data_IF_876454468029
#
_entry.id   IF_876454468029
#
_cell.length_a   1.000
_cell.length_b   1.000
_cell.length_c   1.000
_cell.angle_alpha   90.00
_cell.angle_beta   90.00
_cell.angle_gamma   90.00
#
_symmetry.space_group_name_H-M   'P 1'
#
loop_
_entity.id
_entity.type
_entity.pdbx_description
1 polymer ?
#
# COMPACT_ATOMS: atom_id res chain seq x y z
N UNK A 1 18.11 -1.66 23.84
CA UNK A 1 17.14 -2.29 23.68
C UNK A 1 16.24 -1.99 22.07
N UNK A 2 15.96 -2.49 21.15
CA UNK A 2 15.78 -2.42 20.09
C UNK A 2 14.05 -1.90 19.91
N UNK A 3 14.11 -0.51 18.95
CA UNK A 3 12.70 -0.31 18.70
C UNK A 3 12.12 -0.65 18.07
N UNK A 4 10.63 -1.47 18.18
CA UNK A 4 9.96 -2.06 17.06
C UNK A 4 9.63 -0.87 15.92
N UNK A 5 10.09 -1.30 14.83
CA UNK A 5 10.00 -0.11 13.73
C UNK A 5 8.54 -0.40 13.01
N UNK A 6 7.37 0.52 12.95
CA UNK A 6 6.33 0.49 12.03
C UNK A 6 6.54 -0.61 10.96
N UNK A 7 5.91 -1.51 10.35
CA UNK A 7 5.72 -2.36 9.16
C UNK A 7 4.94 -1.42 8.38
N UNK A 8 5.65 -1.05 6.65
CA UNK A 8 5.05 -0.66 5.63
C UNK A 8 4.39 -1.30 4.49
N UNK A 9 3.25 -1.13 4.34
CA UNK A 9 3.00 -1.77 2.87
C UNK A 9 3.12 -1.37 1.96
N UNK A 10 3.17 -2.18 0.73
CA UNK A 10 3.48 -1.14 -0.61
C UNK A 10 2.48 -2.16 -1.39
N UNK A 11 1.63 -1.75 -2.22
CA UNK A 11 0.75 -2.20 -3.14
C UNK A 11 0.71 -1.50 -4.28
N UNK A 12 1.19 -2.06 -5.72
CA UNK A 12 1.45 -1.72 -6.75
C UNK A 12 3.07 -1.49 -7.11
N UNK A 13 3.49 -2.08 -8.10
CA UNK A 13 5.11 -1.89 -8.45
C UNK A 13 5.71 -1.95 -9.96
N UNK A 14 4.53 -1.19 -10.53
CA UNK A 14 4.63 -0.71 -11.99
C UNK A 14 5.67 0.52 -12.02
N UNK A 15 5.95 0.73 -12.81
CA UNK A 15 7.54 2.11 -13.56
C UNK A 15 7.31 2.55 -12.61
N UNK A 16 6.36 3.59 -11.88
CA UNK A 16 6.23 4.58 -10.63
C UNK A 16 6.58 4.24 -9.25
N UNK A 17 5.76 2.92 -9.25
CA UNK A 17 5.77 2.34 -7.83
C UNK A 17 7.43 1.67 -7.55
N UNK A 18 7.48 0.40 -8.17
CA UNK A 18 8.40 0.29 -7.83
C UNK A 18 9.87 1.25 -7.35
N UNK A 19 10.26 2.40 -8.11
CA UNK A 19 11.17 2.48 -7.80
C UNK A 19 11.12 3.46 -6.25
N UNK A 20 9.84 3.62 -6.01
CA UNK A 20 9.49 4.56 -4.93
C UNK A 20 9.65 3.45 -3.76
N UNK A 21 9.12 2.16 -3.98
CA UNK A 21 9.26 1.07 -3.42
C UNK A 21 10.42 1.17 -2.57
N UNK A 22 11.26 0.44 -3.92
CA UNK A 22 12.77 0.22 -3.62
C UNK A 22 13.51 1.64 -2.27
N UNK A 23 13.24 2.97 -2.34
CA UNK A 23 13.44 3.56 -2.01
C UNK A 23 12.97 3.46 -0.64
N UNK A 24 11.68 3.46 -0.33
CA UNK A 24 11.40 3.34 1.01
C UNK A 24 11.90 2.23 2.07
N UNK A 25 12.51 1.03 0.67
CA UNK A 25 13.28 -0.27 1.75
C UNK A 25 14.24 -0.13 1.56
N UNK A 26 15.36 1.16 0.84
CA UNK A 26 16.45 1.31 1.12
C UNK A 26 16.85 2.39 2.18
N UNK A 27 15.84 3.21 2.74
CA UNK A 27 16.11 4.60 3.05
C UNK A 27 15.30 5.08 4.51
N UNK A 28 14.06 3.85 4.25
CA UNK A 28 12.76 4.48 5.63
C UNK A 28 13.39 3.56 6.98
N UNK A 29 14.54 2.42 6.64
CA UNK A 29 14.55 2.08 8.08
C UNK A 29 13.68 1.53 8.54
N UNK A 30 12.61 0.95 7.98
CA UNK A 30 11.26 0.24 8.60
C UNK A 30 11.47 -0.83 7.23
N UNK A 31 10.61 -2.33 8.01
CA UNK A 31 10.60 -3.56 7.31
C UNK A 31 9.12 -2.80 6.04
N UNK A 32 9.39 -3.34 4.99
CA UNK A 32 8.23 -3.00 3.67
C UNK A 32 8.02 -4.36 3.39
N UNK A 33 6.24 -4.34 3.31
CA UNK A 33 5.74 -5.63 2.91
C UNK A 33 5.21 -5.21 1.85
N UNK A 34 5.00 -5.81 0.71
CA UNK A 34 5.19 -5.85 -1.05
C UNK A 34 4.20 -6.85 -1.36
N UNK A 35 3.22 -6.54 -2.30
CA UNK A 35 2.36 -6.75 -3.07
C UNK A 35 2.05 -6.60 -4.50
N UNK A 36 2.41 -7.32 -5.51
CA UNK A 36 1.83 -7.10 -6.79
C UNK A 36 1.02 -8.08 -7.63
N UNK A 37 0.40 -7.73 -8.55
CA UNK A 37 -0.04 -8.93 -9.29
C UNK A 37 1.31 -9.53 -10.50
N UNK A 38 2.02 -8.96 -10.51
CA UNK A 38 3.45 -9.24 -11.49
C UNK A 38 4.10 -9.80 -10.04
N UNK A 39 4.60 -10.89 -10.53
CA UNK A 39 5.64 -11.78 -9.45
C UNK A 39 7.29 -11.03 -9.60
N UNK A 40 7.37 -10.56 -11.00
CA UNK A 40 9.11 -10.16 -10.97
C UNK A 40 9.36 -9.36 -10.22
N UNK A 41 8.45 -8.08 -10.33
CA UNK A 41 8.65 -7.01 -9.35
C UNK A 41 8.71 -6.89 -8.18
N UNK A 42 8.23 -8.03 -7.54
CA UNK A 42 8.55 -8.40 -6.17
C UNK A 42 9.34 -9.08 -5.78
N UNK A 43 9.84 -10.24 -6.27
CA UNK A 43 11.03 -10.76 -6.64
C UNK A 43 12.24 -9.82 -6.77
N UNK A 44 12.56 -8.54 -7.04
CA UNK A 44 13.26 -7.32 -7.56
C UNK A 44 13.22 -6.55 -5.88
N UNK A 45 12.36 -6.33 -5.22
CA UNK A 45 12.09 -5.56 -4.27
C UNK A 45 12.87 -6.79 -2.90
N UNK A 46 12.37 -8.27 -2.90
CA UNK A 46 12.79 -8.73 -2.41
C UNK A 46 14.18 -8.95 -2.20
N UNK A 47 15.14 -8.61 -3.38
CA UNK A 47 16.09 -9.16 -3.48
C UNK A 47 17.31 -7.64 -2.71
N UNK A 48 16.25 -6.39 -2.50
CA UNK A 48 16.62 -5.41 -1.78
C UNK A 48 16.43 -5.25 -0.60
N UNK A 49 15.94 -6.55 0.02
CA UNK A 49 15.64 -6.46 1.69
C UNK A 49 14.31 -6.31 2.08
N UNK A 50 13.23 -6.20 1.20
CA UNK A 50 11.70 -6.27 1.08
C UNK A 50 11.19 -7.45 1.89
N UNK A 51 9.87 -7.58 1.88
CA UNK A 51 9.29 -8.64 2.51
C UNK A 51 8.17 -9.06 0.82
N UNK A 52 8.36 -10.26 0.34
CA UNK A 52 7.10 -10.58 -0.66
C UNK A 52 6.02 -10.92 0.46
N UNK A 53 4.81 -10.76 -0.05
CA UNK A 53 3.75 -11.00 0.66
C UNK A 53 2.68 -11.78 -1.03
N UNK A 54 1.80 -12.79 -0.80
CA UNK A 54 1.37 -13.34 -1.79
C UNK A 54 0.05 -12.82 -1.38
N UNK A 55 -0.08 -11.91 -1.16
CA UNK A 55 -1.87 -11.22 -0.82
C UNK A 55 -2.17 -9.73 -0.69
N UNK A 56 -2.56 -9.19 -0.93
CA UNK A 56 -3.37 -7.91 -0.18
C UNK A 56 -3.70 -8.11 1.43
N UNK A 57 -4.31 -9.39 1.15
CA UNK A 57 -4.56 -9.41 3.05
C UNK A 57 -3.53 -9.63 4.06
N UNK A 58 -2.01 -10.28 2.89
CA UNK A 58 -1.10 -10.37 3.95
C UNK A 58 -0.52 -9.18 4.49
N UNK A 59 -0.45 -8.12 3.37
CA UNK A 59 0.07 -6.90 3.48
C UNK A 59 -0.97 -6.58 4.73
N UNK A 60 -2.20 -6.40 4.61
CA UNK A 60 -2.72 -5.82 5.52
C UNK A 60 -2.79 -6.43 7.03
N UNK A 61 -2.85 -7.63 6.96
CA UNK A 61 -2.48 -8.18 8.48
C UNK A 61 -1.17 -8.08 9.00
N UNK A 62 0.11 -7.47 8.17
CA UNK A 62 1.19 -7.14 8.52
C UNK A 62 1.53 -5.58 9.27
N UNK A 63 0.61 -4.91 8.47
CA UNK A 63 1.52 -3.68 8.02
C UNK A 63 0.48 -2.73 8.86
N UNK A 64 0.66 -1.70 9.25
CA UNK A 64 -0.30 -0.51 9.71
C UNK A 64 -0.59 0.64 8.67
N UNK A 65 0.58 1.19 7.99
CA UNK A 65 0.42 1.92 6.75
C UNK A 65 1.06 1.25 5.37
N UNK A 66 0.03 1.44 4.85
CA UNK A 66 -0.09 1.17 3.51
C UNK A 66 0.09 2.07 1.78
N UNK A 67 0.88 1.96 1.54
CA UNK A 67 0.77 2.98 0.39
C UNK A 67 0.93 2.11 -1.06
N UNK A 68 -0.48 3.04 -1.85
CA UNK A 68 -0.81 2.25 -3.03
C UNK A 68 -0.09 3.23 -3.97
N UNK A 69 -0.16 2.59 -5.29
CA UNK A 69 0.81 3.10 -6.55
C UNK A 69 0.02 2.14 -7.57
N UNK A 70 -1.24 2.62 -8.13
CA UNK A 70 -1.97 1.74 -9.20
C UNK A 70 -2.10 2.61 -10.49
N UNK A 71 -2.71 2.01 -11.31
CA UNK A 71 -2.76 2.76 -12.72
C UNK A 71 -4.18 3.93 -12.70
N UNK A 72 -5.59 3.02 -11.62
CA UNK A 72 -6.48 4.18 -12.01
C UNK A 72 -7.08 4.05 -10.50
N UNK A 73 -8.44 4.70 -10.03
CA UNK A 73 -9.02 4.54 -9.21
C UNK A 73 -9.83 3.41 -9.24
N UNK A 74 -10.26 3.19 -9.95
CA UNK A 74 -10.79 1.31 -9.74
C UNK A 74 -9.96 0.30 -9.33
N UNK A 75 -8.77 0.41 -9.68
CA UNK A 75 -7.89 -0.26 -8.78
C UNK A 75 -7.51 0.20 -7.17
N UNK A 76 -7.41 1.19 -7.04
CA UNK A 76 -7.76 1.77 -5.67
C UNK A 76 -8.68 1.38 -4.95
N UNK A 77 -9.52 1.69 -5.59
CA UNK A 77 -11.39 0.65 -5.05
C UNK A 77 -11.07 -0.59 -5.06
N UNK A 78 -10.75 -1.24 -5.62
CA UNK A 78 -10.64 -2.71 -5.69
C UNK A 78 -9.55 -3.26 -4.60
N UNK A 79 -8.62 -2.71 -4.50
CA UNK A 79 -7.25 -3.11 -3.17
C UNK A 79 -7.97 -2.45 -1.81
N UNK A 80 -8.41 -1.35 -2.06
CA UNK A 80 -9.32 -1.07 -0.44
C UNK A 80 -10.58 -1.77 0.04
N UNK A 81 -11.40 -1.82 -0.84
CA UNK A 81 -13.00 -2.74 -0.69
C UNK A 81 -13.13 -3.19 -1.15
N UNK A 82 -12.68 -3.95 -2.35
CA UNK A 82 -13.12 -4.75 -2.79
C UNK A 82 -12.72 -6.18 -2.25
N UNK A 83 -12.91 -7.49 -2.97
CA UNK A 83 -13.32 -8.62 -2.51
C UNK A 83 -11.49 -9.17 -1.91
N UNK A 84 -11.17 -9.36 -0.69
CA UNK A 84 -9.77 -9.95 -0.34
C UNK A 84 -8.75 -8.41 -0.44
N UNK A 85 -9.48 -6.94 -0.30
CA UNK A 85 -9.12 -6.01 0.05
C UNK A 85 -8.59 -5.48 1.22
N UNK A 86 -8.04 -4.50 1.47
CA UNK A 86 -7.09 -4.06 2.80
C UNK A 86 -8.42 -3.97 3.83
N UNK A 87 -9.91 -3.22 3.49
CA UNK A 87 -10.96 -3.47 4.59
C UNK A 87 -11.25 -4.88 5.06
N UNK A 88 -11.26 -5.87 4.34
CA UNK A 88 -11.85 -7.35 4.66
C UNK A 88 -10.45 -8.37 5.58
N UNK A 89 -9.30 -7.44 5.79
CA UNK A 89 -8.30 -7.92 6.70
C UNK A 89 -8.47 -7.75 8.25
N UNK A 90 -8.43 -8.45 9.35
CA UNK A 90 -8.87 -7.87 10.42
C UNK A 90 -7.91 -6.24 11.09
N UNK A 91 -8.49 -5.48 11.03
CA UNK A 91 -8.01 -3.97 11.72
C UNK A 91 -6.68 -3.77 12.11
N UNK A 92 -5.81 -3.78 11.56
CA UNK A 92 -4.22 -3.36 11.51
C UNK A 92 -4.33 -2.42 11.06
N UNK A 93 -4.47 -2.41 9.52
CA UNK A 93 -4.58 -1.07 8.58
C UNK A 93 -5.05 0.37 9.59
N UNK A 94 -4.11 1.16 9.42
CA UNK A 94 -4.53 1.78 9.95
C UNK A 94 -4.85 3.56 9.08
N UNK A 95 -3.65 3.70 8.44
CA UNK A 95 -3.40 4.67 7.34
C UNK A 95 -3.00 4.09 5.63
N UNK A 96 -4.04 4.51 5.06
CA UNK A 96 -3.84 4.15 3.48
C UNK A 96 -3.46 5.40 2.93
N UNK A 97 -1.58 5.65 1.97
CA UNK A 97 -1.63 6.63 1.63
C UNK A 97 -1.46 6.55 -0.25
N UNK A 98 -2.47 7.08 -0.46
CA UNK A 98 -2.44 7.00 -1.84
C UNK A 98 -1.70 7.71 -2.90
N UNK A 99 -1.22 7.43 -3.64
CA UNK A 99 0.38 7.93 -4.26
C UNK A 99 -0.72 7.74 -6.06
N UNK A 100 -1.49 7.40 -6.25
CA UNK A 100 -2.19 7.18 -7.70
C UNK A 100 -3.28 8.44 -7.79
N UNK A 101 -2.79 8.27 -9.29
CA UNK A 101 -3.96 9.22 -9.94
C UNK A 101 -5.39 9.19 -9.71
N UNK A 102 -5.70 9.87 -9.07
CA UNK A 102 -7.14 9.93 -8.51
C UNK A 102 -8.38 10.45 -9.23
N UNK A 103 -9.57 9.99 -9.11
CA UNK A 103 -10.56 10.85 -9.34
C UNK A 103 -11.18 11.53 -7.62
N UNK A 104 -11.51 12.98 -7.84
CA UNK A 104 -11.95 13.40 -6.42
C UNK A 104 -12.46 13.09 -5.59
N UNK A 105 -14.39 13.05 -6.65
CA UNK A 105 -15.15 12.65 -6.51
C UNK A 105 -14.96 11.03 -5.56
N UNK A 106 -14.45 10.08 -6.53
CA UNK A 106 -14.63 8.69 -6.19
C UNK A 106 -13.74 8.69 -5.07
N UNK A 107 -12.51 9.64 -4.98
CA UNK A 107 -11.59 9.39 -3.94
C UNK A 107 -12.20 9.85 -2.87
N UNK A 108 -12.90 10.73 -2.43
CA UNK A 108 -13.66 11.20 -1.05
C UNK A 108 -14.76 10.28 -0.99
N UNK A 109 -15.59 9.71 -1.78
CA UNK A 109 -16.01 8.24 -1.61
C UNK A 109 -15.40 7.71 -0.47
N UNK A 110 -14.06 6.89 -0.81
CA UNK A 110 -13.73 5.53 -0.74
C UNK A 110 -13.10 5.90 0.71
N UNK A 111 -12.78 7.70 0.81
CA UNK A 111 -12.11 8.39 2.06
C UNK A 111 -13.33 7.96 3.30
N UNK A 112 -14.60 7.77 2.74
CA UNK A 112 -15.55 8.15 3.71
C UNK A 112 -15.86 6.75 4.19
N UNK A 113 -15.47 5.44 2.98
CA UNK A 113 -15.88 4.32 3.71
C UNK A 113 -14.69 3.77 4.64
N UNK A 114 -13.26 3.74 3.97
CA UNK A 114 -12.53 3.50 4.96
C UNK A 114 -12.25 3.95 6.02
N UNK A 115 -12.70 5.62 6.43
CA UNK A 115 -13.49 6.29 7.53
C UNK A 115 -13.88 4.97 8.37
N UNK A 116 -15.17 4.76 8.26
CA UNK A 116 -15.96 3.77 8.77
C UNK A 116 -15.51 2.59 8.76
N UNK A 117 -13.98 2.28 8.38
CA UNK A 117 -13.23 0.93 8.81
C UNK A 117 -11.85 1.25 9.71
N UNK A 118 -11.96 2.48 10.33
CA UNK A 118 -10.85 3.14 11.30
C UNK A 118 -9.88 3.01 10.44
N UNK A 119 -9.81 3.68 9.09
CA UNK A 119 -8.56 3.90 7.94
C UNK A 119 -8.46 5.43 7.28
N UNK A 120 -7.87 6.39 7.52
CA UNK A 120 -7.34 7.31 7.16
C UNK A 120 -6.86 7.19 5.93
N UNK A 121 -7.37 7.98 4.43
CA UNK A 121 -6.78 8.19 3.69
C UNK A 121 -6.23 8.99 3.41
N UNK A 122 -4.97 9.13 2.69
CA UNK A 122 -3.85 10.39 2.47
C UNK A 122 -3.70 10.14 1.27
N UNK A 123 -4.11 11.65 0.41
CA UNK A 123 -3.48 11.67 -0.99
C UNK A 123 -2.05 12.39 -0.89
N UNK A 124 -0.89 11.55 -1.84
CA UNK A 124 -0.06 12.00 -1.54
C UNK A 124 0.14 12.72 -3.35
N UNK A 125 0.59 14.14 -3.06
CA UNK A 125 0.63 14.92 -4.48
C UNK A 125 1.83 14.97 -4.78
N UNK A 126 2.33 14.35 -5.37
CA UNK A 126 3.70 14.36 -6.15
C UNK A 126 3.39 14.49 -7.76
N UNK A 127 4.21 15.70 -7.05
CA UNK A 127 4.48 16.67 -8.54
C UNK A 127 5.69 15.97 -9.12
N UNK A 128 5.46 15.91 -10.17
CA UNK A 128 6.51 15.36 -11.34
C UNK A 128 7.05 16.43 -12.49
#
# INVERSE_FOLDING_TARGET
MSETKTPLGFIGLGVMGEPMCANLVRKSGHPVYVADISPEPVARIGALGGHACASIIEVAQTTEIVFLSLPSIVQVEQVCTGPGGLVEAAGRVRIVVDMSTSDVGRTRRLAEVLRGHGILLILSLIHI
#
